data_IF_141375048637
#
_entry.id   IF_141375048637
#
_cell.length_a   1.000
_cell.length_b   1.000
_cell.length_c   1.000
_cell.angle_alpha   90.00
_cell.angle_beta   90.00
_cell.angle_gamma   90.00
#
_symmetry.space_group_name_H-M   'P 1'
#
loop_
_entity.id
_entity.type
_entity.pdbx_description
1 polymer ?
#
# COMPACT_ATOMS: atom_id res chain seq x y z
N UNK A 1 0.02 -11.32 -48.98
CA UNK A 1 -0.48 -12.35 -48.64
C UNK A 1 -1.62 -11.83 -47.62
N UNK A 2 -2.73 -12.74 -47.56
CA UNK A 2 -3.71 -12.56 -46.74
C UNK A 2 -3.63 -12.70 -45.22
N UNK A 3 -4.53 -12.19 -44.29
CA UNK A 3 -4.29 -12.24 -42.90
C UNK A 3 -5.80 -12.37 -42.40
N UNK A 4 -6.41 -12.96 -41.39
CA UNK A 4 -7.06 -13.72 -41.09
C UNK A 4 -7.22 -12.95 -39.40
N UNK A 5 -8.11 -12.54 -39.02
CA UNK A 5 -8.56 -11.98 -37.88
C UNK A 5 -7.43 -13.05 -36.79
N UNK A 6 -7.27 -12.48 -35.63
CA UNK A 6 -6.19 -13.27 -35.16
C UNK A 6 -5.01 -14.03 -35.26
N UNK A 7 -4.84 -14.11 -36.68
CA UNK A 7 -3.76 -15.23 -37.06
C UNK A 7 -2.20 -14.17 -36.60
N UNK A 8 -1.36 -14.71 -36.55
CA UNK A 8 -0.11 -14.38 -36.40
C UNK A 8 0.72 -13.63 -37.58
N UNK A 9 1.06 -12.73 -36.64
CA UNK A 9 1.71 -11.77 -38.11
C UNK A 9 2.99 -11.87 -38.16
N UNK A 10 3.75 -11.84 -36.73
CA UNK A 10 5.41 -11.94 -36.42
C UNK A 10 5.36 -12.35 -34.94
N UNK A 11 6.56 -13.07 -35.58
CA UNK A 11 7.03 -13.45 -33.49
C UNK A 11 8.25 -12.11 -33.28
N UNK A 12 8.12 -11.56 -32.43
CA UNK A 12 9.05 -10.35 -31.36
C UNK A 12 9.21 -11.64 -30.18
N UNK A 13 11.03 -11.14 -30.47
CA UNK A 13 11.63 -12.12 -29.21
C UNK A 13 12.45 -11.48 -28.29
N UNK A 14 12.72 -11.39 -26.86
CA UNK A 14 12.69 -10.36 -26.58
C UNK A 14 13.67 -11.35 -25.49
N UNK A 15 14.70 -10.88 -24.52
CA UNK A 15 15.67 -11.43 -23.32
C UNK A 15 15.03 -12.91 -22.50
N UNK A 16 13.42 -12.00 -22.58
CA UNK A 16 13.09 -13.40 -21.43
C UNK A 16 12.05 -14.39 -22.18
N UNK A 17 10.97 -13.82 -22.98
CA UNK A 17 9.97 -13.99 -23.62
C UNK A 17 9.67 -14.15 -25.09
N UNK A 18 9.39 -14.72 -26.13
CA UNK A 18 8.99 -15.29 -27.56
C UNK A 18 7.69 -14.70 -27.30
N UNK A 19 7.25 -13.82 -28.37
CA UNK A 19 5.35 -13.07 -28.10
C UNK A 19 5.24 -13.43 -29.12
N UNK A 20 3.80 -13.60 -30.24
CA UNK A 20 3.62 -13.65 -31.12
C UNK A 20 2.24 -12.67 -31.08
N UNK A 21 2.44 -11.71 -32.10
CA UNK A 21 1.79 -10.72 -32.40
C UNK A 21 0.21 -11.26 -33.39
N UNK A 22 -0.61 -10.92 -32.87
CA UNK A 22 -2.23 -11.46 -33.81
C UNK A 22 -2.15 -10.04 -34.78
N UNK A 23 -2.81 -10.39 -35.87
CA UNK A 23 -3.75 -9.56 -36.11
C UNK A 23 -5.01 -9.25 -35.74
N UNK A 24 -5.13 -8.19 -35.47
CA UNK A 24 -6.88 -7.29 -35.05
C UNK A 24 -7.89 -7.35 -35.90
N UNK A 25 -7.32 -7.17 -37.50
CA UNK A 25 -8.23 -7.28 -38.54
C UNK A 25 -8.00 -8.55 -39.64
N UNK A 26 -9.01 -8.63 -40.20
CA UNK A 26 -8.60 -9.50 -41.67
C UNK A 26 -8.28 -8.41 -42.85
N UNK A 27 -7.25 -8.74 -43.80
CA UNK A 27 -7.33 -7.93 -44.81
C UNK A 27 -5.50 -8.50 -45.47
N UNK A 28 -5.20 -8.05 -46.62
CA UNK A 28 -4.50 -8.02 -47.09
C UNK A 28 -2.87 -7.30 -46.54
N UNK A 29 -1.45 -7.51 -46.07
CA UNK A 29 -0.85 -6.83 -46.11
C UNK A 29 -0.30 -6.27 -46.94
N UNK A 30 -0.40 -4.78 -47.02
CA UNK A 30 0.13 -3.79 -48.02
C UNK A 30 1.38 -3.44 -47.65
N UNK A 31 2.02 -3.14 -46.61
CA UNK A 31 3.83 -3.10 -46.21
C UNK A 31 4.07 -3.40 -44.76
N UNK A 32 5.05 -4.29 -44.47
CA UNK A 32 6.00 -4.32 -43.79
C UNK A 32 6.80 -3.30 -43.37
N UNK A 33 7.22 -2.78 -42.42
CA UNK A 33 7.67 -1.64 -42.11
C UNK A 33 9.55 -1.68 -41.68
N UNK A 34 9.61 -3.08 -40.99
CA UNK A 34 10.56 -3.48 -40.29
C UNK A 34 11.31 -5.28 -40.81
N UNK A 35 12.37 -5.20 -40.69
CA UNK A 35 12.77 -6.15 -41.45
C UNK A 35 13.43 -7.13 -40.03
N UNK A 36 13.62 -8.59 -40.75
CA UNK A 36 13.95 -9.68 -39.79
C UNK A 36 15.45 -9.28 -38.51
N UNK A 37 15.49 -9.10 -37.50
CA UNK A 37 16.52 -8.66 -36.89
C UNK A 37 16.35 -7.32 -36.45
N UNK A 38 15.51 -6.51 -36.90
CA UNK A 38 14.78 -4.84 -36.48
C UNK A 38 14.79 -4.72 -35.01
N UNK A 39 15.35 -3.78 -34.13
CA UNK A 39 14.73 -3.45 -33.09
C UNK A 39 13.71 -2.68 -33.23
N UNK A 40 12.56 -2.57 -32.27
CA UNK A 40 11.57 -2.12 -32.53
C UNK A 40 10.59 -1.47 -30.71
N UNK A 41 10.49 -0.76 -31.25
CA UNK A 41 9.75 0.10 -29.21
C UNK A 41 8.44 0.04 -29.51
N UNK A 42 7.98 -0.02 -28.59
CA UNK A 42 6.40 -0.04 -28.30
C UNK A 42 5.87 0.99 -28.88
N UNK A 43 4.69 0.73 -29.06
CA UNK A 43 4.20 1.53 -29.58
C UNK A 43 4.24 1.90 -31.22
N UNK A 44 5.23 1.25 -32.01
CA UNK A 44 5.42 1.19 -33.63
C UNK A 44 4.62 0.64 -34.42
N UNK A 45 4.60 1.03 -35.33
CA UNK A 45 3.68 0.44 -36.56
C UNK A 45 4.32 -0.58 -37.03
N UNK A 46 4.24 -1.74 -37.01
CA UNK A 46 5.09 -2.69 -37.56
C UNK A 46 4.97 -3.31 -39.08
N UNK A 47 3.28 -3.70 -39.34
CA UNK A 47 2.40 -4.00 -40.13
C UNK A 47 0.85 -2.92 -40.82
N UNK A 48 1.01 -2.61 -41.86
CA UNK A 48 -0.30 -2.26 -42.13
C UNK A 48 -1.12 -3.03 -43.32
N UNK A 49 -2.42 -3.27 -42.83
CA UNK A 49 -3.17 -4.40 -43.05
C UNK A 49 -4.53 -3.40 -43.80
N UNK A 50 -4.73 -3.88 -45.00
CA UNK A 50 -5.88 -3.26 -45.74
C UNK A 50 -6.54 -3.97 -46.97
N UNK A 51 -7.12 -3.69 -47.68
CA UNK A 51 -8.17 -3.90 -48.81
C UNK A 51 -7.34 -3.85 -50.38
N UNK A 52 -7.24 -4.52 -51.36
CA UNK A 52 -6.50 -4.21 -51.98
C UNK A 52 -6.71 -3.10 -53.45
N UNK A 53 -6.55 -1.99 -53.01
CA UNK A 53 -7.08 -1.03 -53.80
C UNK A 53 -6.65 1.03 -53.79
N UNK A 54 -6.18 0.73 -52.78
CA UNK A 54 -6.04 2.57 -51.92
C UNK A 54 -4.52 2.45 -52.14
N UNK A 55 -4.59 3.41 -52.98
CA UNK A 55 -3.12 3.98 -53.48
C UNK A 55 -2.76 4.94 -52.25
N UNK A 56 -1.34 4.85 -51.89
CA UNK A 56 -0.54 6.03 -50.50
C UNK A 56 -0.72 7.44 -50.73
N UNK A 57 -1.48 7.65 -50.29
CA UNK A 57 -1.41 9.93 -50.24
C UNK A 57 -0.51 10.06 -48.71
N UNK A 58 0.00 11.06 -49.74
CA UNK A 58 0.89 11.97 -48.91
C UNK A 58 1.06 12.17 -47.44
N UNK A 59 2.28 12.36 -46.72
CA UNK A 59 2.34 12.82 -45.37
C UNK A 59 1.37 14.27 -45.68
N UNK A 60 0.93 14.56 -44.50
CA UNK A 60 0.60 15.63 -43.98
C UNK A 60 0.62 15.97 -42.19
N UNK A 61 1.74 16.85 -41.42
CA UNK A 61 1.21 17.07 -40.19
C UNK A 61 0.41 17.31 -39.49
N UNK A 62 0.34 16.84 -37.98
CA UNK A 62 -0.91 16.71 -37.84
C UNK A 62 -1.61 18.72 -36.84
N UNK A 63 -2.47 18.57 -37.91
CA UNK A 63 -3.29 19.98 -37.26
C UNK A 63 -4.48 19.92 -36.20
N UNK A 64 -4.30 20.65 -35.11
CA UNK A 64 -4.75 20.88 -33.96
C UNK A 64 -6.24 20.96 -33.69
N UNK A 65 -6.90 20.01 -32.73
CA UNK A 65 -8.60 19.60 -32.36
C UNK A 65 -8.99 20.90 -32.41
N UNK A 66 -10.44 20.60 -32.74
CA UNK A 66 -11.28 22.40 -32.95
C UNK A 66 -12.79 21.66 -31.41
N UNK A 67 -12.65 22.70 -30.91
CA UNK A 67 -13.11 23.46 -29.37
C UNK A 67 -14.23 23.12 -30.06
N UNK A 68 -15.33 22.15 -28.83
CA UNK A 68 -16.79 22.76 -29.06
C UNK A 68 -17.31 23.85 -28.11
N UNK A 69 -18.28 24.80 -29.05
CA UNK A 69 -18.83 25.67 -28.41
C UNK A 69 -19.41 25.44 -27.25
N UNK A 70 -19.66 26.39 -26.31
CA UNK A 70 -20.55 26.27 -25.11
C UNK A 70 -21.76 27.49 -25.88
N UNK A 71 -22.67 27.54 -25.13
CA UNK A 71 -23.78 28.45 -24.96
C UNK A 71 -23.71 30.06 -24.49
N UNK A 72 -23.82 31.06 -24.70
CA UNK A 72 -24.06 32.37 -24.39
C UNK A 72 -25.15 32.54 -23.39
N UNK A 73 -24.96 33.15 -22.13
CA UNK A 73 -25.67 34.35 -21.89
C UNK A 73 -24.72 34.98 -20.56
N UNK A 74 -25.04 36.13 -19.88
CA UNK A 74 -25.18 37.31 -21.05
C UNK A 74 -24.46 38.28 -19.88
N UNK A 75 -23.70 39.20 -20.45
CA UNK A 75 -23.12 40.23 -19.57
C UNK A 75 -24.05 41.80 -18.83
N UNK A 76 -23.59 42.39 -17.98
CA UNK A 76 -22.23 43.29 -18.62
C UNK A 76 -21.87 43.92 -17.11
N UNK A 77 -20.64 44.31 -16.63
CA UNK A 77 -20.22 45.04 -16.04
C UNK A 77 -18.73 45.43 -16.00
N UNK A 78 -18.31 46.54 -16.44
CA UNK A 78 -16.94 47.42 -16.82
C UNK A 78 -15.84 46.84 -17.31
N UNK A 79 -15.22 46.92 -18.23
CA UNK A 79 -13.45 46.76 -18.55
C UNK A 79 -12.86 47.66 -17.49
N UNK A 80 -11.92 47.79 -16.70
CA UNK A 80 -10.75 48.70 -17.05
C UNK A 80 -9.42 48.01 -17.31
N UNK A 81 -9.52 48.61 -18.59
CA UNK A 81 -8.03 48.22 -19.15
C UNK A 81 -6.95 48.39 -17.52
N UNK A 82 -5.65 47.30 -17.61
CA UNK A 82 -4.60 47.89 -16.83
C UNK A 82 -3.50 47.00 -17.42
N UNK A 83 -2.98 47.73 -18.28
CA UNK A 83 -1.80 46.42 -19.35
C UNK A 83 -0.30 46.39 -18.38
N UNK A 84 -0.75 46.52 -16.72
CA UNK A 84 0.41 46.43 -16.14
C UNK A 84 0.57 45.28 -14.66
N UNK A 85 -0.93 44.18 -14.37
CA UNK A 85 -0.74 44.09 -13.41
C UNK A 85 -0.52 42.59 -13.13
N UNK A 86 0.91 42.63 -12.45
CA UNK A 86 1.76 40.70 -12.48
C UNK A 86 0.64 39.75 -12.01
N UNK A 87 1.20 38.63 -12.91
CA UNK A 87 -0.20 37.71 -12.81
C UNK A 87 0.16 36.91 -11.19
N UNK A 88 -0.97 37.21 -10.60
CA UNK A 88 -1.17 36.73 -8.95
C UNK A 88 -2.43 35.38 -9.32
N UNK A 89 -2.42 35.05 -7.94
CA UNK A 89 -3.08 33.74 -7.77
C UNK A 89 -4.60 34.73 -7.18
N UNK A 90 -5.69 33.61 -7.70
CA UNK A 90 -7.26 34.47 -7.05
C UNK A 90 -7.03 34.91 -5.34
N UNK A 91 -6.32 33.61 -4.69
CA UNK A 91 -5.80 34.13 -3.28
C UNK A 91 -5.36 35.05 -2.56
N UNK A 92 -4.01 34.93 -3.72
CA UNK A 92 -3.04 36.72 -3.66
C UNK A 92 -4.24 37.87 -3.96
N UNK A 93 -5.02 37.56 -4.27
CA UNK A 93 -5.56 38.88 -5.18
C UNK A 93 -6.92 39.40 -4.36
N UNK A 94 -7.62 38.24 -3.48
CA UNK A 94 -8.53 38.59 -2.42
C UNK A 94 -7.36 38.95 -1.63
N UNK A 95 -6.55 38.64 -0.98
CA UNK A 95 -6.04 38.98 0.21
C UNK A 95 -5.50 40.36 0.26
N UNK A 96 -5.01 40.66 -1.07
CA UNK A 96 -4.76 42.48 -1.41
C UNK A 96 -5.38 42.79 -1.33
N UNK A 97 -6.91 42.69 -1.79
CA UNK A 97 -8.25 43.51 -1.64
C UNK A 97 -8.68 43.91 -0.42
N UNK A 98 -8.42 42.70 0.25
CA UNK A 98 -8.66 42.35 2.21
C UNK A 98 -7.98 43.69 2.87
N UNK A 99 -7.03 43.70 2.26
CA UNK A 99 -5.84 44.58 3.21
C UNK A 99 -5.53 45.69 2.68
N UNK A 100 -6.17 46.13 1.42
CA UNK A 100 -5.98 47.61 0.93
C UNK A 100 -4.88 47.89 0.36
N UNK A 101 -3.75 46.72 -0.15
CA UNK A 101 -2.34 46.49 -0.80
C UNK A 101 -2.88 46.51 -2.66
N UNK A 102 -1.79 47.63 -3.04
CA UNK A 102 -2.17 47.47 -4.43
C UNK A 102 -1.00 46.71 -5.07
N UNK A 103 -1.42 45.81 -5.87
CA UNK A 103 -0.31 44.62 -6.26
C UNK A 103 0.49 45.35 -7.36
N UNK A 104 0.43 46.58 -8.00
CA UNK A 104 1.39 47.25 -8.83
C UNK A 104 2.64 47.67 -8.09
N UNK A 105 2.21 47.93 -6.59
CA UNK A 105 3.53 48.66 -5.33
C UNK A 105 4.92 47.37 -4.99
N UNK A 106 4.06 46.22 -4.92
CA UNK A 106 4.72 44.80 -4.49
C UNK A 106 5.47 44.13 -5.28
N UNK A 107 6.62 43.94 -4.84
CA UNK A 107 7.58 43.51 -5.50
C UNK A 107 7.58 41.46 -5.17
N UNK A 108 7.49 40.89 -6.09
CA UNK A 108 7.26 39.28 -6.30
C UNK A 108 8.35 38.85 -5.58
N UNK A 109 8.53 38.30 -4.51
CA UNK A 109 9.58 37.19 -3.99
C UNK A 109 9.07 35.54 -5.08
N UNK A 110 8.25 35.13 -5.04
CA UNK A 110 8.23 34.25 -6.41
C UNK A 110 9.49 33.86 -7.42
N UNK A 111 9.28 32.46 -7.98
CA UNK A 111 9.94 32.39 -9.33
C UNK A 111 9.21 33.32 -10.26
N UNK A 112 10.32 33.54 -10.78
CA UNK A 112 9.76 34.71 -12.10
C UNK A 112 9.32 35.61 -11.61
N UNK A 113 9.40 36.33 -10.57
CA UNK A 113 9.07 37.63 -10.17
C UNK A 113 7.31 37.39 -9.37
N UNK A 114 6.81 36.15 -8.93
CA UNK A 114 6.09 36.36 -8.87
C UNK A 114 5.37 36.78 -7.40
N UNK A 115 4.02 37.72 -7.20
CA UNK A 115 3.84 37.82 -6.07
C UNK A 115 2.87 36.83 -5.50
N UNK A 116 3.58 36.48 -3.70
CA UNK A 116 2.85 36.13 -3.09
C UNK A 116 2.29 36.14 -2.17
N UNK A 117 1.41 35.55 -1.04
CA UNK A 117 0.68 35.53 -0.01
C UNK A 117 1.63 36.27 0.43
N UNK A 118 3.06 36.20 0.98
CA UNK A 118 3.48 36.77 2.06
C UNK A 118 4.40 38.32 1.90
N UNK A 119 4.58 38.41 0.61
CA UNK A 119 4.34 39.74 -0.44
C UNK A 119 3.90 40.56 -0.09
N UNK A 120 2.27 40.09 0.16
CA UNK A 120 1.35 41.02 0.10
C UNK A 120 1.04 41.13 1.31
N UNK A 121 0.98 40.55 2.74
CA UNK A 121 1.49 40.69 4.05
C UNK A 121 2.44 41.63 4.52
N UNK A 122 3.75 41.49 4.24
CA UNK A 122 4.50 42.32 4.06
C UNK A 122 4.36 43.71 3.66
N UNK A 123 3.51 43.65 2.69
CA UNK A 123 3.38 45.26 2.11
C UNK A 123 2.30 45.78 2.57
N UNK A 124 1.17 45.17 3.84
CA UNK A 124 0.11 45.33 4.09
C UNK A 124 0.41 45.93 5.63
N UNK A 125 1.70 45.64 5.65
CA UNK A 125 2.51 45.93 7.57
C UNK A 125 1.94 44.96 8.60
N UNK A 126 0.91 44.15 8.33
CA UNK A 126 0.74 42.53 9.15
C UNK A 126 1.74 41.89 9.30
N UNK A 127 2.57 41.45 10.34
CA UNK A 127 3.42 40.52 10.46
C UNK A 127 4.91 41.22 10.62
N UNK A 128 5.32 42.27 10.72
CA UNK A 128 7.26 42.26 11.17
C UNK A 128 7.34 41.62 12.38
N UNK A 129 7.63 40.54 12.15
CA UNK A 129 8.68 40.24 13.50
C UNK A 129 10.38 40.72 12.74
N UNK A 130 10.79 40.63 13.82
CA UNK A 130 12.35 41.11 13.21
C UNK A 130 13.02 40.09 12.46
N UNK A 131 13.83 40.89 11.26
CA UNK A 131 14.26 40.08 10.50
C UNK A 131 14.96 39.53 11.18
N UNK A 132 15.32 37.62 11.96
CA UNK A 132 16.63 37.11 12.04
C UNK A 132 17.80 37.32 11.14
N UNK A 133 18.63 37.68 11.25
CA UNK A 133 19.79 37.27 10.42
C UNK A 133 19.78 36.08 10.17
N UNK A 134 19.90 35.49 8.93
CA UNK A 134 20.01 34.52 8.57
C UNK A 134 21.95 33.96 8.78
N UNK A 135 21.98 33.13 9.76
CA UNK A 135 22.94 33.04 9.93
C UNK A 135 23.74 31.87 8.83
N UNK A 136 24.85 31.63 8.00
CA UNK A 136 25.26 30.70 6.65
C UNK A 136 24.36 29.66 7.37
N UNK A 137 23.63 29.02 6.39
CA UNK A 137 23.46 27.72 6.19
C UNK A 137 24.14 26.43 6.72
N UNK A 138 24.53 26.19 7.38
CA UNK A 138 25.86 24.93 7.94
C UNK A 138 24.86 24.20 6.91
N UNK A 139 25.31 23.29 5.96
CA UNK A 139 25.15 22.36 5.33
C UNK A 139 24.53 20.99 6.01
N UNK A 140 23.15 21.27 6.17
CA UNK A 140 22.48 20.25 6.37
C UNK A 140 22.84 18.67 6.14
N UNK A 141 24.10 18.04 6.91
CA UNK A 141 24.19 16.85 6.74
C UNK A 141 23.08 15.90 6.63
N UNK A 142 22.59 15.78 5.07
CA UNK A 142 21.03 14.57 4.53
C UNK A 142 22.03 12.98 5.66
N UNK A 143 22.67 12.85 7.14
CA UNK A 143 22.70 11.64 7.47
C UNK A 143 21.47 11.02 7.97
N UNK A 144 20.83 9.76 7.67
CA UNK A 144 20.09 9.27 7.64
C UNK A 144 19.44 9.68 9.18
N UNK A 145 18.55 9.56 9.83
CA UNK A 145 18.38 10.50 11.19
C UNK A 145 18.45 8.75 11.84
N UNK A 146 18.11 7.21 11.30
CA UNK A 146 18.68 6.08 12.32
C UNK A 146 20.19 6.42 12.37
N UNK A 147 20.88 6.14 13.76
CA UNK A 147 22.14 5.88 14.34
C UNK A 147 22.26 4.16 13.51
N UNK A 148 23.27 4.22 12.91
CA UNK A 148 23.51 2.31 12.75
C UNK A 148 24.11 1.93 13.81
N UNK A 149 23.01 0.72 14.61
CA UNK A 149 23.96 -0.22 16.11
C UNK A 149 25.28 -0.57 15.97
N UNK A 150 25.79 0.45 16.90
CA UNK A 150 27.63 0.37 16.89
C UNK A 150 28.00 -1.24 16.61
N UNK A 151 27.15 -2.47 17.46
CA UNK A 151 27.40 -3.63 17.24
C UNK A 151 27.17 -4.15 16.01
N UNK A 152 26.18 -3.65 15.08
CA UNK A 152 25.84 -4.35 13.88
C UNK A 152 27.08 -3.87 13.02
N UNK A 153 27.64 -2.85 12.93
CA UNK A 153 28.87 -2.48 12.22
C UNK A 153 30.25 -2.81 12.53
N UNK A 154 30.75 -3.80 13.82
CA UNK A 154 31.50 -4.58 14.30
C UNK A 154 31.40 -6.17 13.46
N UNK A 155 29.83 -6.50 12.27
CA UNK A 155 30.01 -7.46 11.62
C UNK A 155 30.91 -7.39 10.50
N UNK A 156 31.15 -6.09 10.07
CA UNK A 156 31.22 -5.65 8.53
C UNK A 156 32.61 -6.35 8.43
N UNK A 157 32.68 -7.26 7.37
CA UNK A 157 34.58 -7.99 6.89
C UNK A 157 34.07 -9.24 8.15
N UNK A 158 33.65 -9.80 8.74
CA UNK A 158 33.72 -11.02 9.57
C UNK A 158 32.81 -11.81 9.24
N UNK A 159 33.39 -13.04 9.07
CA UNK A 159 32.66 -14.78 8.98
C UNK A 159 31.87 -14.96 10.23
N UNK A 160 31.31 -15.37 10.58
CA UNK A 160 30.48 -15.62 12.01
C UNK A 160 29.63 -17.23 11.95
N UNK A 161 29.58 -18.13 12.40
CA UNK A 161 28.47 -19.20 12.66
C UNK A 161 26.89 -18.52 12.76
N UNK A 162 25.80 -18.79 12.54
CA UNK A 162 24.55 -18.58 12.48
C UNK A 162 24.22 -18.77 14.22
N UNK A 163 23.31 -18.44 14.75
CA UNK A 163 22.48 -18.96 16.24
C UNK A 163 21.85 -20.21 15.42
N UNK A 164 21.57 -20.84 16.33
CA UNK A 164 20.53 -21.87 16.19
C UNK A 164 19.23 -21.28 16.04
N UNK A 165 18.95 -20.20 16.18
CA UNK A 165 17.49 -19.78 15.62
C UNK A 165 17.47 -19.48 14.12
N UNK A 166 18.56 -18.93 13.64
CA UNK A 166 18.54 -18.54 12.39
C UNK A 166 19.07 -19.93 11.50
N UNK A 167 19.52 -20.69 11.98
CA UNK A 167 19.72 -21.80 11.36
C UNK A 167 18.55 -22.72 11.16
N UNK A 168 17.08 -22.75 12.29
CA UNK A 168 16.00 -23.21 12.19
C UNK A 168 14.80 -22.76 10.71
N UNK A 169 15.32 -20.74 11.17
CA UNK A 169 14.35 -20.31 10.29
C UNK A 169 15.18 -20.54 8.98
N UNK A 170 16.26 -20.14 8.78
CA UNK A 170 16.92 -20.39 7.25
C UNK A 170 16.13 -22.11 6.49
N UNK A 171 16.14 -23.16 7.50
CA UNK A 171 15.77 -24.58 7.32
C UNK A 171 14.34 -24.25 6.79
N UNK A 172 13.52 -23.74 7.95
CA UNK A 172 12.40 -24.08 7.54
C UNK A 172 11.82 -22.92 6.11
N UNK A 173 12.02 -21.68 6.37
CA UNK A 173 11.54 -20.72 5.18
C UNK A 173 11.53 -21.81 4.44
N UNK A 174 12.99 -22.35 3.90
CA UNK A 174 13.03 -22.94 2.44
C UNK A 174 12.14 -23.92 2.45
N UNK A 175 12.27 -25.15 3.40
CA UNK A 175 11.54 -25.89 3.32
C UNK A 175 9.52 -25.62 3.06
N UNK A 176 9.33 -24.38 3.50
CA UNK A 176 8.32 -23.88 3.14
C UNK A 176 8.05 -24.10 1.76
N UNK A 177 8.87 -22.96 1.40
CA UNK A 177 8.93 -22.66 -0.12
C UNK A 177 8.54 -24.22 -1.11
N UNK A 178 9.23 -24.81 -0.66
CA UNK A 178 9.59 -26.07 -1.81
C UNK A 178 8.35 -27.35 -1.63
N UNK A 179 7.38 -27.01 -0.18
CA UNK A 179 6.37 -28.02 0.20
C UNK A 179 5.11 -27.42 -0.42
N UNK A 180 5.18 -25.83 -0.56
CA UNK A 180 3.81 -25.25 -0.36
C UNK A 180 3.37 -24.17 -1.92
N UNK A 181 2.25 -24.18 -2.69
CA UNK A 181 2.24 -23.33 -3.44
C UNK A 181 1.47 -22.22 -3.39
N UNK A 182 3.21 -21.49 -3.08
CA UNK A 182 2.47 -20.05 -2.15
C UNK A 182 2.43 -18.93 -3.01
N UNK A 183 1.13 -17.87 -2.94
CA UNK A 183 0.49 -17.18 -3.44
C UNK A 183 -0.06 -15.51 -2.56
N UNK A 184 0.36 -14.69 -2.78
CA UNK A 184 0.34 -13.65 -1.83
C UNK A 184 -1.40 -12.84 -2.68
N UNK A 185 -2.47 -12.61 -2.09
CA UNK A 185 -3.19 -11.52 -2.57
C UNK A 185 -3.50 -10.57 -1.49
N UNK A 186 -3.39 -9.10 -1.83
CA UNK A 186 -3.55 -7.75 -1.21
C UNK A 186 -4.73 -7.18 -1.37
N UNK A 187 -4.98 -7.11 -0.01
CA UNK A 187 -6.50 -5.90 -0.16
C UNK A 187 -5.69 -4.46 0.66
N UNK A 188 -6.55 -3.25 0.01
CA UNK A 188 -6.55 -2.43 0.92
C UNK A 188 -7.81 -1.82 1.62
N UNK A 189 -7.44 -1.62 3.02
CA UNK A 189 -8.45 -1.53 4.29
C UNK A 189 -8.47 0.13 4.70
N UNK A 190 -9.31 0.74 5.03
CA UNK A 190 -9.42 1.56 5.49
C UNK A 190 -9.50 1.94 7.05
N UNK A 191 -8.50 1.87 8.07
CA UNK A 191 -8.70 2.11 9.19
C UNK A 191 -9.11 3.18 9.74
N UNK A 192 -9.39 4.45 9.55
CA UNK A 192 -9.76 5.89 9.50
C UNK A 192 -10.60 5.49 11.26
N UNK A 193 -11.85 4.72 11.00
CA UNK A 193 -12.49 4.63 12.18
C UNK A 193 -12.22 3.71 13.22
N UNK A 194 -11.15 2.81 12.76
CA UNK A 194 -10.43 1.91 13.73
C UNK A 194 -9.83 3.11 14.59
N UNK A 195 -8.77 3.55 13.99
CA UNK A 195 -7.77 4.79 14.93
C UNK A 195 -8.45 5.61 15.56
N UNK A 196 -9.96 6.06 15.18
CA UNK A 196 -10.31 7.29 15.74
C UNK A 196 -10.99 6.58 16.86
N UNK A 197 -11.80 5.16 16.96
CA UNK A 197 -12.08 4.58 18.02
C UNK A 197 -11.13 4.28 19.40
N UNK A 198 -9.91 4.26 18.49
CA UNK A 198 -8.38 3.33 19.71
C UNK A 198 -8.06 5.03 20.06
N UNK A 199 -7.86 5.94 19.24
CA UNK A 199 -7.50 7.34 20.01
C UNK A 199 -8.59 7.79 20.89
N UNK A 200 -9.62 7.48 21.02
CA UNK A 200 -10.68 8.13 21.85
C UNK A 200 -11.15 7.27 23.16
N UNK A 201 -10.69 5.78 22.98
CA UNK A 201 -10.87 4.54 23.73
C UNK A 201 -9.35 4.10 24.61
N UNK A 202 -8.00 4.76 24.35
CA UNK A 202 -6.76 4.61 24.51
C UNK A 202 -6.21 4.56 26.34
N UNK A 203 -7.15 5.71 26.88
CA UNK A 203 -6.82 5.88 28.29
C UNK A 203 -7.20 4.93 29.18
N UNK A 204 -8.94 4.97 28.89
CA UNK A 204 -9.88 4.03 29.56
C UNK A 204 -9.35 2.65 29.56
N UNK A 205 -9.20 2.65 28.52
CA UNK A 205 -8.40 1.16 28.19
C UNK A 205 -7.55 0.55 28.92
N UNK A 206 -6.04 1.38 28.81
CA UNK A 206 -5.10 0.97 29.82
C UNK A 206 -5.57 1.12 31.17
N UNK A 207 -6.50 1.87 31.59
CA UNK A 207 -6.65 2.11 32.79
C UNK A 207 -7.53 0.83 33.42
N UNK A 208 -8.35 -0.01 32.72
CA UNK A 208 -9.44 -0.88 32.60
C UNK A 208 -8.69 -2.07 33.05
N UNK A 209 -7.77 -2.46 32.24
CA UNK A 209 -7.41 -3.30 31.52
C UNK A 209 -5.58 -4.00 31.64
N UNK A 210 -5.24 -2.81 31.97
CA UNK A 210 -3.76 -2.87 32.28
C UNK A 210 -2.92 -2.81 31.38
N UNK A 211 -3.19 -3.00 30.09
CA UNK A 211 -2.45 -2.71 28.60
C UNK A 211 -2.58 -1.94 27.96
N UNK A 212 -1.73 -1.72 26.66
CA UNK A 212 -2.16 -0.74 25.88
C UNK A 212 -2.99 -0.71 24.78
N UNK A 213 -3.57 -0.06 24.32
CA UNK A 213 -4.68 -0.63 23.34
C UNK A 213 -4.13 0.04 21.69
N UNK A 214 -3.10 -1.27 21.16
CA UNK A 214 -2.32 -0.85 19.98
C UNK A 214 -3.36 -1.74 18.33
N UNK A 215 -2.77 -0.98 17.86
CA UNK A 215 -3.85 -1.94 16.05
C UNK A 215 -4.18 -3.48 16.48
N UNK A 216 -2.97 -3.97 17.01
CA UNK A 216 -2.46 -5.39 16.25
C UNK A 216 -4.01 -6.55 17.56
N UNK A 217 -4.67 -6.07 18.21
CA UNK A 217 -5.84 -6.77 18.41
C UNK A 217 -7.16 -6.60 17.84
N UNK A 218 -6.72 -5.21 17.11
CA UNK A 218 -8.10 -5.07 16.22
C UNK A 218 -8.12 -5.93 15.10
N UNK A 219 -6.64 -6.22 14.18
CA UNK A 219 -6.10 -7.06 13.87
C UNK A 219 -6.41 -8.82 14.15
N UNK A 220 -5.93 -8.91 15.14
CA UNK A 220 -6.28 -10.28 15.85
C UNK A 220 -7.77 -10.79 15.79
N UNK A 221 -8.51 -10.04 16.79
CA UNK A 221 -9.68 -10.04 16.31
C UNK A 221 -10.96 -10.49 15.20
N UNK A 222 -11.01 -9.14 13.80
CA UNK A 222 -10.79 -9.54 13.10
C UNK A 222 -10.50 -10.38 12.24
N UNK A 223 -9.42 -11.13 12.13
CA UNK A 223 -8.80 -12.25 11.75
C UNK A 223 -9.61 -13.42 12.48
N UNK A 224 -9.39 -13.73 13.81
CA UNK A 224 -9.96 -14.99 14.26
C UNK A 224 -11.65 -15.13 14.35
N UNK A 225 -12.03 -14.17 13.52
CA UNK A 225 -13.70 -14.00 13.58
C UNK A 225 -13.69 -14.80 12.14
N UNK A 226 -13.19 -13.95 11.25
CA UNK A 226 -12.46 -14.36 9.48
C UNK A 226 -12.57 -16.21 9.81
N UNK A 227 -11.19 -16.72 10.70
CA UNK A 227 -10.83 -17.64 10.19
C UNK A 227 -12.10 -18.73 10.57
N UNK A 228 -13.01 -18.59 12.14
CA UNK A 228 -14.43 -18.92 12.43
C UNK A 228 -15.04 -19.12 10.61
N UNK A 229 -15.37 -17.69 10.56
CA UNK A 229 -16.23 -18.27 9.31
C UNK A 229 -15.95 -18.76 8.04
N UNK A 230 -14.47 -18.76 7.31
CA UNK A 230 -13.79 -19.55 6.75
C UNK A 230 -12.90 -20.51 6.86
N UNK A 231 -13.13 -22.17 7.36
CA UNK A 231 -12.46 -23.39 8.01
C UNK A 231 -11.21 -23.52 6.56
N UNK A 232 -11.60 -23.37 5.76
CA UNK A 232 -10.58 -23.70 4.77
C UNK A 232 -9.91 -23.05 4.64
N UNK A 233 -9.58 -21.62 5.50
CA UNK A 233 -8.72 -21.22 5.49
C UNK A 233 -7.54 -21.61 6.87
N UNK A 234 -7.93 -21.92 8.35
CA UNK A 234 -7.38 -22.60 9.00
C UNK A 234 -7.89 -23.49 9.32
N UNK A 235 -6.98 -24.61 7.83
CA UNK A 235 -6.76 -26.03 7.37
C UNK A 235 -5.48 -26.15 7.17
N UNK A 236 -4.77 -27.05 7.03
CA UNK A 236 -3.49 -27.73 7.06
C UNK A 236 -3.75 -29.23 6.00
N UNK A 237 -2.90 -29.27 5.23
CA UNK A 237 -2.76 -30.51 4.34
C UNK A 237 -1.20 -31.15 4.04
N UNK A 238 -1.71 -32.62 4.45
CA UNK A 238 -0.53 -33.19 4.00
C UNK A 238 -0.77 -34.27 3.03
N UNK A 239 0.12 -33.76 1.87
CA UNK A 239 0.43 -34.73 0.32
C UNK A 239 0.99 -35.94 0.24
N UNK A 240 1.11 -36.76 1.52
CA UNK A 240 1.33 -37.95 1.33
C UNK A 240 0.54 -38.41 1.69
N UNK A 241 -0.54 -38.55 2.45
CA UNK A 241 -2.04 -38.76 2.86
C UNK A 241 -3.04 -38.48 2.14
N UNK A 242 -2.77 -37.24 1.60
CA UNK A 242 -3.83 -36.55 0.21
C UNK A 242 -5.08 -36.14 1.39
N UNK A 243 -4.79 -35.94 2.47
CA UNK A 243 -5.52 -35.66 3.45
C UNK A 243 -5.73 -33.51 3.86
N UNK A 244 -7.15 -33.46 4.10
CA UNK A 244 -7.12 -31.77 4.76
C UNK A 244 -7.85 -32.03 6.47
N UNK A 245 -7.33 -31.13 7.08
CA UNK A 245 -7.29 -31.14 8.65
C UNK A 245 -8.25 -29.75 8.66
N UNK A 246 -9.29 -29.84 8.60
CA UNK A 246 -9.56 -28.62 9.30
C UNK A 246 -9.77 -28.24 10.81
N UNK A 247 -8.90 -27.22 11.35
CA UNK A 247 -9.04 -27.13 12.67
C UNK A 247 -10.35 -26.83 13.52
N UNK A 248 -10.20 -27.40 14.72
CA UNK A 248 -11.60 -26.88 15.50
C UNK A 248 -11.27 -25.28 16.26
N UNK A 249 -10.18 -25.52 16.38
CA UNK A 249 -10.01 -24.12 17.30
C UNK A 249 -8.54 -23.22 16.27
N UNK A 250 -8.76 -22.06 16.73
CA UNK A 250 -8.27 -20.79 16.16
C UNK A 250 -6.98 -20.93 16.93
N UNK A 251 -5.98 -21.59 16.41
CA UNK A 251 -4.75 -20.92 17.30
C UNK A 251 -3.48 -20.01 16.35
N UNK A 252 -3.62 -19.04 16.71
CA UNK A 252 -2.96 -17.60 16.38
C UNK A 252 -1.25 -17.28 16.89
N UNK A 253 -0.86 -17.66 15.70
CA UNK A 253 0.82 -17.48 15.62
C UNK A 253 0.85 -16.00 15.16
N UNK A 254 1.81 -15.22 16.45
CA UNK A 254 2.21 -14.08 16.29
C UNK A 254 3.65 -13.63 16.08
N UNK A 255 3.96 -13.21 14.91
CA UNK A 255 5.93 -12.96 14.68
C UNK A 255 6.14 -11.75 15.44
N UNK A 256 7.02 -12.46 16.38
CA UNK A 256 7.66 -11.40 17.07
C UNK A 256 9.20 -11.35 16.74
N UNK A 257 9.90 -10.10 16.81
CA UNK A 257 11.15 -10.19 16.59
C UNK A 257 11.78 -10.30 17.95
N UNK A 258 13.13 -10.61 18.22
CA UNK A 258 13.61 -10.55 19.42
C UNK A 258 15.53 -10.57 19.34
N UNK A 259 16.20 -10.20 19.97
CA UNK A 259 17.59 -10.09 19.74
C UNK A 259 18.41 -11.62 19.01
N UNK A 260 17.48 -12.62 19.53
CA UNK A 260 18.23 -13.96 19.11
C UNK A 260 17.86 -14.52 17.63
N UNK A 261 16.54 -14.07 17.18
CA UNK A 261 16.02 -13.81 15.86
C UNK A 261 14.28 -13.50 15.85
N UNK A 262 13.74 -14.33 15.06
CA UNK A 262 11.86 -14.17 14.52
C UNK A 262 11.73 -15.36 15.28
N UNK A 263 10.65 -15.42 16.19
CA UNK A 263 9.53 -16.03 16.86
C UNK A 263 8.39 -16.37 16.49
N UNK A 264 7.49 -17.61 16.46
CA UNK A 264 5.92 -17.49 16.21
C UNK A 264 5.11 -17.69 17.46
N UNK A 265 5.16 -16.95 18.60
CA UNK A 265 4.38 -18.00 19.39
C UNK A 265 3.31 -17.74 19.67
N UNK A 266 2.57 -18.44 19.87
CA UNK A 266 0.71 -19.19 19.79
C UNK A 266 -0.34 -19.16 20.95
N UNK A 267 -1.31 -18.22 20.49
CA UNK A 267 -2.15 -17.65 21.54
C UNK A 267 -3.19 -19.01 21.00
N UNK A 268 -3.61 -19.99 21.95
CA UNK A 268 -4.55 -21.21 21.93
C UNK A 268 -5.82 -20.48 22.18
N UNK A 269 -7.02 -21.34 21.10
CA UNK A 269 -8.08 -20.99 21.13
C UNK A 269 -8.44 -19.66 21.13
N UNK A 270 -7.53 -19.11 20.01
CA UNK A 270 -7.83 -17.20 20.22
C UNK A 270 -9.39 -16.87 19.76
N UNK A 271 -10.02 -17.91 19.23
CA UNK A 271 -11.75 -17.34 19.10
C UNK A 271 -12.79 -17.35 20.40
N UNK A 272 -11.93 -18.15 21.93
CA UNK A 272 -12.43 -17.76 22.62
C UNK A 272 -12.32 -16.65 23.38
N UNK A 273 -11.35 -15.60 23.10
CA UNK A 273 -10.91 -14.94 23.67
C UNK A 273 -11.77 -13.04 23.71
N UNK A 274 -11.33 -12.14 24.36
CA UNK A 274 -12.36 -11.08 24.12
C UNK A 274 -11.09 -10.27 23.54
N UNK A 275 -11.27 -8.85 22.73
CA UNK A 275 -10.41 -7.88 22.80
C UNK A 275 -9.50 -7.83 23.53
N UNK A 276 -10.09 -7.31 25.04
CA UNK A 276 -8.97 -6.92 25.94
C UNK A 276 -8.03 -8.59 26.25
N UNK A 277 -8.58 -9.40 26.15
CA UNK A 277 -7.51 -10.59 26.54
C UNK A 277 -7.09 -11.20 25.45
N UNK A 278 -7.15 -11.00 24.19
CA UNK A 278 -6.13 -11.00 22.87
C UNK A 278 -4.78 -9.96 22.80
N UNK A 279 -5.44 -8.61 23.51
CA UNK A 279 -4.51 -7.65 23.89
C UNK A 279 -3.04 -8.10 25.13
N UNK A 280 -3.84 -8.61 26.14
CA UNK A 280 -3.07 -8.84 27.00
C UNK A 280 -1.97 -10.33 26.55
N UNK A 281 -2.38 -10.98 25.93
CA UNK A 281 -1.65 -12.50 25.36
C UNK A 281 -0.76 -12.19 24.36
N UNK A 282 -0.91 -11.59 23.38
CA UNK A 282 -0.41 -10.69 22.53
C UNK A 282 1.02 -9.84 23.22
N UNK A 283 1.21 -9.20 24.48
CA UNK A 283 1.75 -8.66 25.03
C UNK A 283 2.89 -9.38 25.91
N UNK A 284 2.28 -10.23 26.33
CA UNK A 284 2.43 -11.67 27.44
C UNK A 284 3.87 -12.35 26.52
N UNK A 285 3.12 -12.92 25.43
CA UNK A 285 3.82 -13.26 24.49
C UNK A 285 4.79 -12.67 24.14
N UNK A 286 4.62 -11.61 23.21
CA UNK A 286 5.86 -10.81 23.15
C UNK A 286 7.01 -10.47 23.76
N UNK A 287 6.60 -10.15 25.57
CA UNK A 287 7.90 -9.93 26.65
C UNK A 287 8.42 -11.36 26.72
N UNK A 288 7.80 -12.20 26.69
CA UNK A 288 8.31 -13.55 27.20
C UNK A 288 8.99 -14.01 26.09
N UNK A 289 9.11 -14.01 24.69
CA UNK A 289 9.78 -13.98 23.30
C UNK A 289 11.02 -13.35 23.26
N UNK A 290 11.23 -11.99 24.12
CA UNK A 290 12.06 -11.13 23.97
C UNK A 290 12.95 -11.97 25.89
N UNK A 291 12.45 -12.17 26.14
CA UNK A 291 13.40 -12.30 27.75
C UNK A 291 13.58 -13.91 27.31
N UNK A 292 13.09 -14.71 26.38
CA UNK A 292 13.98 -16.05 26.32
C UNK A 292 12.63 -17.00 27.49
N UNK A 293 11.67 -17.01 27.43
CA UNK A 293 11.19 -17.18 28.63
C UNK A 293 9.82 -18.16 27.66
N UNK A 294 9.55 -18.18 26.82
CA UNK A 294 8.79 -19.26 26.34
C UNK A 294 8.44 -20.39 26.45
N UNK A 295 7.41 -20.81 26.74
CA UNK A 295 7.69 -22.34 27.17
C UNK A 295 7.18 -22.97 25.62
N UNK A 296 7.40 -24.41 25.51
CA UNK A 296 7.50 -25.78 24.33
C UNK A 296 6.49 -25.51 23.49
N UNK A 297 4.94 -25.22 24.67
CA UNK A 297 3.56 -25.23 24.03
C UNK A 297 3.63 -23.77 23.73
N UNK A 298 4.35 -22.44 24.10
CA UNK A 298 4.19 -21.34 23.24
C UNK A 298 4.32 -21.71 21.90
N UNK A 299 5.10 -22.63 21.17
CA UNK A 299 6.02 -22.77 20.12
C UNK A 299 5.30 -23.32 19.48
N UNK A 300 4.26 -24.33 19.24
CA UNK A 300 3.75 -25.41 18.94
C UNK A 300 2.00 -25.32 18.53
N UNK A 301 1.80 -26.03 17.55
CA UNK A 301 0.27 -26.35 17.31
C UNK A 301 -0.63 -24.77 16.58
N UNK A 302 0.05 -24.02 16.04
CA UNK A 302 -0.46 -22.53 15.68
C UNK A 302 -0.94 -23.10 14.22
N UNK A 303 -2.08 -22.62 13.88
CA UNK A 303 -3.26 -22.87 12.64
C UNK A 303 -3.00 -21.69 11.50
N UNK A 304 -2.54 -20.52 12.07
CA UNK A 304 -2.63 -19.91 10.98
C UNK A 304 -1.54 -18.17 11.48
N UNK A 305 -1.07 -17.41 11.23
CA UNK A 305 -0.02 -16.28 11.65
C UNK A 305 -0.28 -15.34 11.06
N UNK A 306 -0.13 -14.35 12.06
CA UNK A 306 -0.22 -13.04 12.08
C UNK A 306 0.93 -12.58 11.62
N UNK A 307 1.34 -11.45 11.12
CA UNK A 307 2.95 -10.90 10.91
C UNK A 307 2.40 -9.15 11.25
N UNK A 308 3.34 -8.66 11.49
CA UNK A 308 3.09 -6.93 11.97
C UNK A 308 4.69 -6.53 10.95
N UNK A 309 4.27 -6.23 9.77
CA UNK A 309 5.57 -5.67 8.55
C UNK A 309 5.34 -4.69 9.03
N UNK A 310 4.24 -3.69 9.06
CA UNK A 310 3.98 -2.33 9.22
C UNK A 310 4.96 -1.44 10.45
N UNK A 311 5.73 -2.38 11.47
CA UNK A 311 6.49 -1.21 12.08
C UNK A 311 7.44 -0.84 12.20
N UNK A 312 8.16 -1.15 11.37
CA UNK A 312 9.34 -0.61 10.59
C UNK A 312 9.26 0.02 9.14
N UNK A 313 7.90 0.03 8.96
CA UNK A 313 7.20 1.40 7.82
C UNK A 313 7.02 0.53 6.53
N UNK A 314 7.69 -0.69 6.75
CA UNK A 314 6.70 -2.01 5.03
C UNK A 314 5.32 -1.55 5.24
N UNK A 315 4.59 -0.70 3.69
CA UNK A 315 3.72 -0.82 3.13
C UNK A 315 3.16 -2.18 3.18
N UNK A 316 3.59 -3.28 2.53
CA UNK A 316 3.61 -4.39 2.18
C UNK A 316 4.24 -5.13 1.93
N UNK A 317 4.51 -6.96 1.57
CA UNK A 317 5.34 -7.72 1.57
C UNK A 317 4.96 -8.98 1.04
N UNK A 318 5.80 -10.32 0.98
CA UNK A 318 4.81 -11.65 0.80
C UNK A 318 5.51 -12.40 2.02
N UNK A 319 4.65 -12.51 2.88
CA UNK A 319 5.53 -13.57 3.92
C UNK A 319 5.36 -14.35 3.65
N UNK A 320 6.24 -15.39 3.95
CA UNK A 320 6.39 -17.27 3.81
C UNK A 320 5.67 -17.56 4.49
N UNK A 321 4.76 -18.46 4.12
CA UNK A 321 4.12 -19.51 5.48
C UNK A 321 4.79 -20.38 6.38
N UNK A 322 4.06 -20.76 7.79
CA UNK A 322 4.56 -21.83 8.44
C UNK A 322 3.97 -22.93 8.31
N UNK A 323 4.52 -23.99 8.03
CA UNK A 323 3.87 -24.70 7.67
C UNK A 323 3.11 -25.86 8.83
N UNK A 324 2.10 -26.43 8.84
CA UNK A 324 1.38 -27.12 7.93
C UNK A 324 0.20 -25.35 7.69
N UNK A 325 0.00 -24.98 8.13
CA UNK A 325 -0.86 -23.52 8.01
C UNK A 325 -0.84 -23.07 7.04
N UNK A 326 -2.38 -23.10 6.62
CA UNK A 326 -2.83 -22.47 4.93
C UNK A 326 -2.40 -20.99 4.74
N UNK A 327 -2.25 -20.75 5.49
CA UNK A 327 -2.15 -18.94 5.60
C UNK A 327 -1.22 -18.10 6.56
N UNK A 328 -0.80 -17.07 6.13
CA UNK A 328 0.05 -16.03 7.17
C UNK A 328 -0.47 -14.59 6.55
N UNK A 329 -1.33 -13.77 7.35
CA UNK A 329 -1.55 -12.75 7.01
C UNK A 329 0.11 -11.52 7.49
N UNK A 330 -0.03 -10.44 6.97
CA UNK A 330 0.71 -8.86 6.93
C UNK A 330 0.12 -8.40 7.66
N UNK A 331 0.37 -7.25 8.51
CA UNK A 331 -0.28 -6.11 8.65
C UNK A 331 0.90 -5.02 8.32
N UNK A 332 0.26 -4.52 6.75
CA UNK A 332 1.14 -2.79 6.45
C UNK A 332 1.31 -1.92 7.62
N UNK A 333 2.30 -0.71 7.03
CA UNK A 333 2.30 0.67 8.13
C UNK A 333 0.88 0.90 7.71
N UNK A 334 0.35 1.62 8.44
CA UNK A 334 -1.07 2.39 8.13
C UNK A 334 -0.95 4.02 8.28
N UNK A 335 -0.84 4.10 6.91
CA UNK A 335 -0.56 5.60 6.48
C UNK A 335 -1.68 6.50 6.10
N UNK A 336 -1.61 7.86 6.09
CA UNK A 336 -2.52 8.82 5.45
C UNK A 336 -2.28 8.70 4.21
N UNK A 337 -3.45 8.71 3.43
CA UNK A 337 -3.22 8.71 1.84
C UNK A 337 -4.65 9.59 1.44
N UNK A 338 -4.37 10.28 0.06
CA UNK A 338 -5.75 10.80 -0.51
C UNK A 338 -6.54 9.46 -1.01
N UNK A 339 -7.85 9.12 -0.59
CA UNK A 339 -8.77 8.19 -1.53
C UNK A 339 -9.66 8.89 -1.89
N UNK A 340 -10.70 8.20 -2.87
CA UNK A 340 -11.51 8.68 -3.55
C UNK A 340 -12.89 7.95 -2.39
N UNK A 341 -13.93 8.72 -2.33
CA UNK A 341 -15.04 8.16 -1.50
C UNK A 341 -16.34 8.58 -2.20
N UNK A 342 -17.19 8.04 -1.93
CA UNK A 342 -18.67 7.99 -3.01
C UNK A 342 -19.45 8.14 -1.84
N UNK A 343 -19.90 9.35 -1.16
CA UNK A 343 -20.99 9.53 -0.90
C UNK A 343 -22.81 10.27 -1.53
N UNK A 344 -23.70 9.95 -1.42
CA UNK A 344 -24.47 10.35 -1.84
C UNK A 344 -24.47 10.31 -3.36
N UNK A 345 -23.94 8.99 -3.60
CA UNK A 345 -23.43 8.94 -5.46
C UNK A 345 -22.21 10.10 -5.87
N UNK A 346 -21.65 11.05 -5.46
CA UNK A 346 -20.77 11.71 -5.54
C UNK A 346 -19.52 11.62 -4.91
N UNK A 347 -18.74 11.52 -6.15
CA UNK A 347 -17.25 11.61 -5.34
C UNK A 347 -16.21 12.44 -4.91
N UNK A 348 -15.54 12.49 -3.90
CA UNK A 348 -14.98 13.10 -3.44
C UNK A 348 -13.44 12.87 -2.88
N UNK A 349 -12.72 13.55 -2.65
CA UNK A 349 -11.23 13.25 -2.35
C UNK A 349 -11.36 13.47 -0.99
N UNK A 350 -10.74 12.54 0.03
CA UNK A 350 -10.89 12.59 1.57
C UNK A 350 -9.16 11.71 1.90
N UNK A 351 -8.79 12.63 2.60
CA UNK A 351 -7.77 11.60 3.80
C UNK A 351 -7.98 10.62 4.87
N UNK A 352 -7.70 9.51 4.42
CA UNK A 352 -8.11 8.49 5.12
C UNK A 352 -6.49 7.54 5.52
N UNK A 353 -6.75 6.65 7.00
CA UNK A 353 -5.67 6.42 7.02
C UNK A 353 -5.74 4.34 6.32
N UNK A 354 -4.73 4.25 5.55
CA UNK A 354 -5.02 2.97 4.77
C UNK A 354 -3.90 2.09 5.25
N UNK A 355 -4.44 0.79 5.21
CA UNK A 355 -3.20 -0.60 5.74
C UNK A 355 -3.51 -1.36 4.52
N UNK A 356 -2.72 -1.91 3.93
CA UNK A 356 -2.36 -3.34 2.98
C UNK A 356 -2.25 -4.39 4.31
N UNK A 357 -3.22 -5.45 3.21
CA UNK A 357 -3.42 -6.40 4.29
C UNK A 357 -2.77 -7.72 3.22
N UNK A 358 -1.30 -8.00 2.70
CA UNK A 358 -0.93 -9.15 2.01
C UNK A 358 -1.32 -10.76 3.04
N UNK A 359 -2.08 -11.08 2.44
CA UNK A 359 -2.10 -13.16 2.63
C UNK A 359 -1.41 -13.50 1.61
N UNK A 360 -0.09 -14.05 2.49
CA UNK A 360 0.45 -15.10 1.73
C UNK A 360 -0.48 -16.94 2.14
N UNK A 361 -0.87 -17.52 1.41
CA UNK A 361 -1.38 -19.13 1.11
C UNK A 361 -0.99 -20.10 0.42
N UNK A 362 -1.29 -20.98 0.72
CA UNK A 362 -1.10 -22.25 0.18
C UNK A 362 -1.79 -22.77 -1.00
N UNK A 363 -2.08 -22.27 -2.24
CA UNK A 363 -2.50 -22.85 -3.24
C UNK A 363 -3.06 -24.22 -3.61
N UNK A 364 -2.23 -25.02 -3.10
CA UNK A 364 -2.99 -26.70 -2.69
C UNK A 364 -4.32 -26.71 -2.29
N UNK A 365 -4.64 -26.08 -1.32
CA UNK A 365 -5.70 -26.38 -0.22
C UNK A 365 -6.40 -24.89 -0.42
N UNK A 366 -5.51 -23.42 -0.67
CA UNK A 366 -7.02 -22.41 -0.14
C UNK A 366 -7.03 -21.60 -2.04
N UNK A 367 -7.90 -21.56 -2.75
CA UNK A 367 -8.23 -20.80 -4.10
C UNK A 367 -8.41 -19.21 -3.53
N UNK A 368 -8.16 -18.67 -4.86
CA UNK A 368 -7.95 -16.87 -4.88
C UNK A 368 -9.44 -16.43 -4.15
N UNK A 369 -10.18 -17.32 -4.71
CA UNK A 369 -11.72 -17.04 -4.49
C UNK A 369 -11.91 -16.84 -2.77
N UNK A 370 -11.71 -18.04 -2.49
CA UNK A 370 -11.53 -17.92 -0.94
C UNK A 370 -11.02 -17.12 -0.34
N UNK A 371 -9.64 -16.84 -0.35
CA UNK A 371 -8.66 -15.88 -0.02
C UNK A 371 -8.95 -14.55 -0.56
N UNK A 372 -9.86 -14.14 -1.08
CA UNK A 372 -10.62 -12.99 -1.47
C UNK A 372 -11.59 -12.64 -0.19
N UNK A 373 -12.69 -13.83 -0.14
CA UNK A 373 -13.63 -14.13 1.05
C UNK A 373 -13.58 -13.54 2.21
N UNK A 374 -12.38 -14.55 2.45
CA UNK A 374 -11.67 -14.70 3.64
C UNK A 374 -11.06 -13.09 4.19
N UNK A 375 -10.25 -12.55 3.02
CA UNK A 375 -9.58 -11.07 3.32
C UNK A 375 -10.99 -9.81 3.37
N UNK A 376 -11.89 -10.21 2.47
CA UNK A 376 -12.77 -9.08 1.99
C UNK A 376 -13.90 -9.13 3.63
N UNK A 377 -14.03 -10.41 4.21
CA UNK A 377 -14.57 -10.36 5.81
C UNK A 377 -13.62 -9.67 6.86
N UNK A 378 -12.39 -9.71 6.53
CA UNK A 378 -11.38 -8.94 7.79
C UNK A 378 -11.63 -7.15 7.14
N UNK A 379 -11.77 -7.15 6.13
CA UNK A 379 -11.85 -5.76 5.71
C UNK A 379 -13.46 -5.02 6.05
N UNK A 380 -14.23 -5.53 6.12
CA UNK A 380 -15.34 -5.21 6.36
C UNK A 380 -15.66 -5.29 7.76
N UNK A 381 -15.29 -6.04 8.25
CA UNK A 381 -14.92 -6.12 10.11
C UNK A 381 -14.32 -4.54 10.72
N UNK A 382 -12.94 -4.33 10.23
CA UNK A 382 -12.11 -3.14 10.20
C UNK A 382 -12.61 -1.62 9.77
N UNK A 383 -12.96 -2.18 8.82
CA UNK A 383 -13.93 -0.68 7.86
C UNK A 383 -15.20 -0.25 8.56
N UNK A 384 -15.71 -1.03 9.03
CA UNK A 384 -17.20 -1.16 10.01
C UNK A 384 -16.95 -0.40 11.12
N UNK A 385 -15.40 -0.79 11.58
CA UNK A 385 -14.97 -0.14 13.04
C UNK A 385 -16.12 -1.02 14.27
N UNK A 386 -16.32 -1.51 14.38
CA UNK A 386 -17.98 -1.87 15.22
C UNK A 386 -17.18 -2.97 16.65
N UNK A 387 -16.56 -2.35 17.30
CA UNK A 387 -15.75 -2.78 18.32
C UNK A 387 -15.71 -2.27 19.45
N UNK A 388 -17.26 -1.30 19.74
CA UNK A 388 -17.16 -0.64 20.72
C UNK A 388 -17.43 -1.64 22.01
N UNK A 389 -18.22 -2.64 21.54
CA UNK A 389 -18.67 -3.44 22.81
C UNK A 389 -17.46 -4.21 23.01
N UNK A 390 -16.51 -4.67 22.15
CA UNK A 390 -15.20 -5.49 22.39
C UNK A 390 -14.62 -4.64 23.25
N UNK A 391 -14.44 -3.75 23.37
CA UNK A 391 -13.63 -2.93 24.13
C UNK A 391 -13.60 -3.35 25.80
N UNK A 392 -14.76 -3.50 26.29
CA UNK A 392 -15.59 -3.84 27.43
C UNK A 392 -14.86 -2.92 28.25
N UNK A 393 -15.58 -1.58 28.28
CA UNK A 393 -15.24 -0.78 28.71
C UNK A 393 -16.47 -0.22 29.75
N UNK A 394 -17.42 -0.69 29.74
CA UNK A 394 -18.44 -0.38 30.38
C UNK A 394 -18.62 -0.94 31.56
#
# INVERSE_FOLDING_TARGET
DTVDVDEPLLEVSTDKVDTEVPSPVAGTILEILFNEDDTVDVGDVIVRVGTPGSAPAAKEEPAKEPKAEAPKKEAPAKTINNENVPYVTPLVRKLADKHGVDLTTVEGTGIGGRIRKQDVLAAAGVGAAPAAQVAPAQPVSAASTKSVDPEKQKLIGTTQKVNRIREITARKTVEALQISAQLTQLHEVDMTKVAELRKANKPAFQEKHGVNLTYLPFFAKAIVEALVAHPNVNASYNAETKEMTYHADVNLSIAVDTPAGLLTPVIHKAQELSLPELAKAIVDLADRARNNKLKPNDLSGGTFTITNIGSEGALSDTPILVPPQAGILGTGAIVKRPVVITEDGIDSIAIRQMVYLPLSYDHQIVDGADAGRFLTTIKDRLETANFEGDLELS
#
